data_IF_422067381607
#
_entry.id   IF_422067381607
#
_cell.length_a   1.000
_cell.length_b   1.000
_cell.length_c   1.000
_cell.angle_alpha   90.00
_cell.angle_beta   90.00
_cell.angle_gamma   90.00
#
_symmetry.space_group_name_H-M   'P 1'
#
loop_
_entity.id
_entity.type
_entity.pdbx_description
1 polymer ?
#
# COMPACT_ATOMS: atom_id res chain seq x y z
N UNK A 1 2.00 22.86 -15.56
CA UNK A 1 1.13 23.26 -14.42
C UNK A 1 0.24 22.02 -14.32
N UNK A 2 -0.10 22.20 -15.66
CA UNK A 2 -1.54 20.85 -15.88
C UNK A 2 -1.06 19.08 -15.76
N UNK A 3 0.25 19.03 -15.75
CA UNK A 3 0.33 17.65 -15.64
C UNK A 3 -0.14 17.21 -13.93
N UNK A 4 0.32 18.42 -12.81
CA UNK A 4 0.43 18.27 -11.69
C UNK A 4 -1.43 18.17 -10.91
N UNK A 5 -2.20 18.88 -12.10
CA UNK A 5 -3.55 18.99 -11.61
C UNK A 5 -4.04 17.84 -12.07
N UNK A 6 -3.49 17.52 -13.30
CA UNK A 6 -4.13 15.44 -13.68
C UNK A 6 -3.97 14.56 -12.94
N UNK A 7 -2.15 14.87 -12.25
CA UNK A 7 -1.65 13.75 -11.09
C UNK A 7 -2.88 13.21 -10.02
N UNK A 8 -3.19 15.14 -9.64
CA UNK A 8 -3.73 15.20 -8.26
C UNK A 8 -5.25 15.15 -8.18
N UNK A 9 -5.81 15.46 -9.70
CA UNK A 9 -7.28 14.57 -9.73
C UNK A 9 -7.24 13.17 -9.91
N UNK A 10 -6.39 12.49 -10.07
CA UNK A 10 -6.14 11.31 -10.59
C UNK A 10 -6.38 10.10 -9.34
N UNK A 11 -4.75 10.54 -8.44
CA UNK A 11 -4.35 10.17 -7.63
C UNK A 11 -5.11 10.96 -6.11
N UNK A 12 -5.28 11.80 -6.00
CA UNK A 12 -5.63 12.34 -4.70
C UNK A 12 -6.57 12.16 -4.12
N UNK A 13 -7.65 11.47 -4.78
CA UNK A 13 -8.57 10.59 -3.77
C UNK A 13 -7.81 9.33 -3.12
N UNK A 14 -6.63 9.13 -3.10
CA UNK A 14 -6.28 7.67 -3.31
C UNK A 14 -5.80 7.82 -1.85
N UNK A 15 -4.85 9.19 -1.63
CA UNK A 15 -3.84 9.43 -0.52
C UNK A 15 -4.47 9.44 0.89
N UNK A 16 -5.62 9.36 0.76
CA UNK A 16 -6.43 8.54 2.41
C UNK A 16 -6.43 7.35 2.91
N UNK A 17 -6.02 6.29 1.51
CA UNK A 17 -5.48 4.93 2.11
C UNK A 17 -4.40 4.85 2.14
N UNK A 18 -3.47 5.52 1.51
CA UNK A 18 -2.10 5.52 1.47
C UNK A 18 -1.83 5.59 3.11
N UNK A 19 -2.15 7.32 3.83
CA UNK A 19 -2.33 7.59 4.82
C UNK A 19 -3.07 6.52 6.00
N UNK A 20 -3.93 6.12 5.89
CA UNK A 20 -4.20 4.79 6.81
C UNK A 20 -3.34 3.81 7.03
N UNK A 21 -2.98 3.19 5.96
CA UNK A 21 -2.37 1.95 5.54
C UNK A 21 -0.98 2.74 6.36
N UNK A 22 -0.25 4.10 6.41
CA UNK A 22 1.02 3.88 6.90
C UNK A 22 0.77 4.03 8.75
N UNK A 23 -0.64 4.85 9.07
CA UNK A 23 -0.82 4.35 10.53
C UNK A 23 -0.55 2.99 10.87
N UNK A 24 -1.51 2.11 9.88
CA UNK A 24 -1.76 0.66 10.43
C UNK A 24 0.05 -0.19 10.18
N UNK A 25 0.75 0.41 9.36
CA UNK A 25 2.37 -0.24 9.03
C UNK A 25 2.60 0.12 10.82
N UNK A 26 3.03 1.65 11.14
CA UNK A 26 3.56 1.84 12.54
C UNK A 26 3.24 0.88 13.44
N UNK A 27 1.84 0.65 13.33
CA UNK A 27 1.00 0.07 14.53
C UNK A 27 1.49 -1.61 14.66
N UNK A 28 1.77 -1.89 13.41
CA UNK A 28 2.24 -3.40 13.35
C UNK A 28 3.67 -2.98 13.98
N UNK A 29 4.06 -1.73 13.37
CA UNK A 29 6.00 -2.17 14.10
C UNK A 29 6.00 -2.43 15.52
N UNK A 30 4.99 -1.79 15.86
CA UNK A 30 4.79 -1.88 17.60
C UNK A 30 4.71 -3.46 18.25
N UNK A 31 4.11 -4.17 17.14
CA UNK A 31 3.96 -5.60 17.51
C UNK A 31 4.78 -6.79 17.21
N UNK A 32 5.80 -6.24 16.77
CA UNK A 32 7.09 -6.88 16.32
C UNK A 32 7.17 -7.45 15.55
N UNK A 33 5.80 -7.38 14.31
CA UNK A 33 5.60 -8.54 13.18
C UNK A 33 5.51 -7.79 12.13
N UNK A 34 6.38 -8.21 10.89
CA UNK A 34 6.21 -6.91 9.79
C UNK A 34 6.74 -8.08 8.56
N UNK A 35 6.31 -9.24 8.61
CA UNK A 35 6.21 -9.75 7.20
C UNK A 35 5.35 -9.22 6.21
N UNK A 36 4.05 -9.59 6.90
CA UNK A 36 2.62 -9.13 6.10
C UNK A 36 3.19 -7.89 6.11
N UNK A 37 2.90 -6.89 6.79
CA UNK A 37 3.30 -5.52 6.23
C UNK A 37 4.54 -4.76 5.07
N UNK A 38 5.70 -6.10 5.59
CA UNK A 38 6.37 -5.69 3.97
C UNK A 38 6.21 -6.23 3.34
N UNK A 39 5.54 -7.65 2.84
CA UNK A 39 4.86 -8.43 1.91
C UNK A 39 3.79 -7.23 0.82
N UNK A 40 2.99 -6.43 1.92
CA UNK A 40 2.12 -5.32 1.10
C UNK A 40 3.17 -3.84 0.46
N UNK A 41 4.40 -3.88 0.92
CA UNK A 41 5.24 -2.64 0.20
C UNK A 41 5.76 -3.21 -0.84
N UNK A 42 6.18 -5.03 -0.69
CA UNK A 42 6.54 -5.02 -2.55
C UNK A 42 5.45 -5.32 -3.35
N UNK A 43 4.48 -5.45 -2.77
CA UNK A 43 3.44 -5.95 -3.85
C UNK A 43 2.93 -4.34 -4.55
N UNK A 44 2.74 -3.31 -3.68
CA UNK A 44 2.80 -1.93 -3.98
C UNK A 44 3.76 -1.93 -5.34
N UNK A 45 5.14 -2.07 -4.85
CA UNK A 45 6.60 -1.73 -5.22
C UNK A 45 6.33 -2.71 -6.98
N UNK A 46 5.66 -3.99 -6.68
CA UNK A 46 5.61 -4.19 -8.42
C UNK A 46 4.12 -3.83 -8.72
N UNK A 47 3.06 -3.40 -8.17
CA UNK A 47 2.60 -3.26 -9.19
C UNK A 47 2.29 -1.43 -9.79
N UNK A 48 3.34 -0.88 -9.27
CA UNK A 48 3.47 0.71 -9.92
C UNK A 48 4.64 0.16 -10.58
N UNK A 49 5.57 -0.55 -10.55
CA UNK A 49 6.54 -0.53 -11.40
C UNK A 49 6.23 -1.31 -12.69
N UNK A 50 5.21 -2.46 -12.82
CA UNK A 50 5.01 -3.18 -13.77
C UNK A 50 3.96 -2.23 -14.48
N UNK A 51 2.96 -1.34 -14.03
CA UNK A 51 2.55 -0.45 -14.61
C UNK A 51 3.10 0.71 -15.38
N UNK A 52 3.94 0.81 -14.68
CA UNK A 52 5.35 2.11 -15.10
C UNK A 52 5.44 0.73 -16.68
N UNK A 53 6.62 0.01 -16.11
CA UNK A 53 7.29 -0.64 -17.63
C UNK A 53 6.14 -1.16 -18.66
N UNK A 54 5.33 -1.24 -18.49
CA UNK A 54 4.30 -1.51 -19.65
C UNK A 54 3.51 -0.59 -20.06
N UNK A 55 3.33 0.56 -19.21
CA UNK A 55 3.04 1.99 -20.07
C UNK A 55 4.21 2.58 -20.54
N UNK A 56 5.69 2.27 -20.64
CA UNK A 56 6.56 2.87 -21.46
C UNK A 56 6.48 1.91 -22.60
N UNK A 57 6.88 0.78 -22.57
CA UNK A 57 6.91 0.10 -23.63
C UNK A 57 5.81 -0.32 -24.58
N UNK A 58 4.74 0.19 -24.30
CA UNK A 58 3.45 0.13 -25.23
C UNK A 58 3.15 1.96 -25.47
N UNK A 59 4.40 2.74 -24.82
CA UNK A 59 3.98 4.19 -25.54
C UNK A 59 2.54 4.71 -25.00
N UNK A 60 2.06 4.12 -23.42
CA UNK A 60 0.63 4.77 -23.44
C UNK A 60 0.64 6.16 -22.68
N UNK A 61 -0.47 6.73 -22.56
CA UNK A 61 -0.39 8.04 -21.93
C UNK A 61 0.03 7.68 -20.38
N UNK A 62 0.49 9.22 -20.14
CA UNK A 62 1.05 9.33 -18.60
C UNK A 62 -0.11 9.09 -17.04
N UNK A 63 -1.38 9.12 -18.00
CA UNK A 63 -2.75 9.36 -16.99
C UNK A 63 -2.62 7.27 -17.05
N UNK A 64 -2.10 6.44 -17.22
CA UNK A 64 -2.22 5.08 -16.86
C UNK A 64 -0.28 4.88 -16.10
N UNK A 65 0.46 5.83 -15.80
CA UNK A 65 1.24 5.65 -14.75
C UNK A 65 0.03 6.11 -13.16
N UNK A 66 -0.42 7.40 -13.64
CA UNK A 66 -1.01 7.85 -12.52
C UNK A 66 -2.15 7.11 -11.96
N UNK A 67 -3.06 6.39 -12.81
CA UNK A 67 -3.74 5.12 -12.11
C UNK A 67 -2.63 4.28 -11.54
N UNK A 68 -1.65 4.01 -12.29
CA UNK A 68 -0.50 2.79 -11.30
C UNK A 68 -0.46 3.38 -10.46
N UNK A 69 -0.37 4.47 -9.86
CA UNK A 69 0.49 4.83 -8.29
C UNK A 69 -0.95 4.64 -7.46
N UNK A 70 -2.07 5.43 -8.07
CA UNK A 70 -3.54 5.06 -7.64
C UNK A 70 -3.85 3.52 -7.12
N UNK A 71 -3.08 2.76 -7.74
CA UNK A 71 -3.74 1.24 -7.49
C UNK A 71 -2.60 1.02 -6.44
N UNK A 72 -1.37 1.84 -6.17
CA UNK A 72 -0.48 1.59 -5.40
C UNK A 72 -1.12 1.84 -3.60
N UNK A 73 -1.42 3.01 -3.81
CA UNK A 73 -2.24 3.81 -2.69
C UNK A 73 -3.08 3.09 -2.08
N UNK A 74 -4.12 2.58 -3.00
CA UNK A 74 -5.09 1.11 -2.53
C UNK A 74 -4.43 0.01 -1.97
N UNK A 75 -3.74 -0.53 -2.47
CA UNK A 75 -3.09 -1.60 -2.12
C UNK A 75 -2.17 -1.39 -1.19
N UNK A 76 -2.22 -0.45 -0.70
CA UNK A 76 -1.21 -0.24 0.31
C UNK A 76 -2.25 0.09 1.53
N UNK A 77 -2.84 0.57 1.46
CA UNK A 77 -4.27 1.20 2.32
C UNK A 77 -4.90 -0.27 2.88
N UNK A 78 -5.38 -0.76 1.53
CA UNK A 78 -6.56 -2.54 1.43
C UNK A 78 -5.22 -3.27 2.12
N UNK A 79 -4.25 -3.41 2.05
CA UNK A 79 -3.15 -4.15 2.21
C UNK A 79 -2.88 -4.46 3.76
N UNK A 80 -2.74 -3.13 4.22
CA UNK A 80 -2.59 -3.20 5.77
C UNK A 80 -3.58 -3.50 6.36
N UNK A 81 -4.94 -2.77 5.78
CA UNK A 81 -5.91 -3.32 6.55
C UNK A 81 -6.11 -4.64 6.23
N UNK A 82 -5.81 -5.35 6.00
CA UNK A 82 -6.09 -6.97 5.29
C UNK A 82 -5.36 -7.61 6.67
N UNK A 83 -3.97 -6.79 6.92
CA UNK A 83 -2.80 -6.83 8.44
C UNK A 83 -3.57 -7.78 9.30
N UNK A 84 -4.38 -6.72 9.87
CA UNK A 84 -4.99 -6.41 11.17
C UNK A 84 -5.88 -8.11 11.41
N UNK A 85 -6.41 -8.65 10.00
CA UNK A 85 -6.67 -10.45 10.46
C UNK A 85 -5.73 -11.17 10.65
N UNK A 86 -4.45 -10.85 10.41
CA UNK A 86 -3.07 -11.35 11.21
C UNK A 86 -3.36 -12.34 12.05
N UNK A 87 -2.72 -13.31 12.62
CA UNK A 87 -2.57 -14.46 14.07
C UNK A 87 -1.85 -13.41 14.95
N UNK A 88 -0.89 -12.37 13.98
CA UNK A 88 -0.03 -11.53 14.33
C UNK A 88 -0.55 -10.15 15.47
N UNK A 89 -1.97 -10.49 15.33
CA UNK A 89 -2.87 -8.90 15.67
C UNK A 89 -3.51 -10.14 16.83
N UNK A 90 -3.14 -11.38 17.26
CA UNK A 90 -4.13 -11.96 18.49
C UNK A 90 -3.35 -12.26 19.01
N UNK A 91 -3.21 -11.12 20.33
CA UNK A 91 -2.80 -11.58 21.91
C UNK A 91 -2.53 -12.94 22.00
N UNK A 92 -1.22 -13.76 22.01
CA UNK A 92 -1.02 -15.34 22.48
C UNK A 92 -1.51 -14.26 24.47
N UNK A 93 -2.10 -15.44 24.66
CA UNK A 93 -2.26 -15.12 26.39
C UNK A 93 -1.20 -16.21 26.78
N UNK A 94 -0.50 -14.95 27.66
CA UNK A 94 0.69 -16.04 28.03
C UNK A 94 0.19 -16.51 28.99
N UNK A 95 -0.54 -17.97 28.93
CA UNK A 95 -0.81 -18.84 30.14
C UNK A 95 0.72 -19.14 31.28
N UNK A 96 1.16 -18.33 31.54
CA UNK A 96 2.23 -18.46 32.59
C UNK A 96 2.01 -19.82 33.30
N UNK A 97 2.64 -20.67 32.86
CA UNK A 97 3.48 -22.09 33.33
C UNK A 97 4.00 -21.87 34.35
N UNK A 98 3.87 -21.92 35.20
CA UNK A 98 4.26 -21.92 36.51
C UNK A 98 4.82 -22.85 37.10
#
# INVERSE_FOLDING_TARGET
HEVAVLYLTIAGPFYGFFGAGQALYFASQGTGRLLLPICVGVLRFLTISLVGLVAVLMEWPIQVVFAGVSAGLLVTGIGLALCLFSPDWRPRLQTSKN
#
